data_IF_062217680229
#
_entry.id   IF_062217680229
#
_cell.length_a   1.000
_cell.length_b   1.000
_cell.length_c   1.000
_cell.angle_alpha   90.00
_cell.angle_beta   90.00
_cell.angle_gamma   90.00
#
_symmetry.space_group_name_H-M   'P 1'
#
loop_
_entity.id
_entity.type
_entity.pdbx_description
1 polymer ?
#
# COMPACT_ATOMS: atom_id res chain seq x y z
N UNK A 1 21.97 12.16 -10.79
CA UNK A 1 20.52 11.94 -9.22
C UNK A 1 20.97 10.77 -7.97
N UNK A 2 20.97 11.16 -7.12
CA UNK A 2 21.23 10.01 -6.13
C UNK A 2 19.89 9.19 -5.81
N UNK A 3 20.75 7.88 -5.78
CA UNK A 3 20.02 6.50 -5.31
C UNK A 3 18.79 7.14 -4.02
N UNK A 4 19.38 7.69 -3.50
CA UNK A 4 18.75 7.96 -1.96
C UNK A 4 17.44 8.64 -2.96
N UNK A 5 17.49 10.12 -3.23
CA UNK A 5 16.44 11.07 -3.64
C UNK A 5 15.43 10.04 -4.19
N UNK A 6 15.42 9.05 -4.93
CA UNK A 6 14.99 7.93 -6.00
C UNK A 6 14.12 7.16 -5.21
N UNK A 7 14.51 6.77 -3.81
CA UNK A 7 14.32 5.98 -2.84
C UNK A 7 13.00 6.83 -2.09
N UNK A 8 13.55 8.04 -0.94
CA UNK A 8 12.14 8.94 -0.80
C UNK A 8 11.60 9.31 -1.60
N UNK A 9 11.16 9.35 -3.07
CA UNK A 9 10.20 9.85 -3.64
C UNK A 9 9.75 8.63 -3.95
N UNK A 10 10.21 7.24 -4.02
CA UNK A 10 9.35 5.74 -4.09
C UNK A 10 8.45 5.94 -2.72
N UNK A 11 9.05 5.63 -1.52
CA UNK A 11 8.90 5.71 -0.45
C UNK A 11 7.35 6.91 0.33
N UNK A 12 7.79 8.38 -0.54
CA UNK A 12 6.80 9.43 -0.46
C UNK A 12 5.46 8.68 -1.52
N UNK A 13 5.72 8.17 -2.57
CA UNK A 13 4.78 7.43 -3.69
C UNK A 13 3.91 6.40 -2.86
N UNK A 14 4.69 5.29 -2.44
CA UNK A 14 4.21 4.31 -2.08
C UNK A 14 3.05 4.93 -1.03
N UNK A 15 3.55 5.52 0.17
CA UNK A 15 2.43 6.38 1.36
C UNK A 15 1.03 7.21 0.66
N UNK A 16 1.47 7.78 -0.17
CA UNK A 16 0.25 8.63 -1.18
C UNK A 16 -0.69 7.56 -1.95
N UNK A 17 0.00 7.08 -2.29
CA UNK A 17 -0.53 5.47 -3.38
C UNK A 17 -1.81 4.56 -2.22
N UNK A 18 -0.86 4.57 -1.13
CA UNK A 18 -1.66 3.48 -0.34
C UNK A 18 -2.97 4.59 0.86
N UNK A 19 -2.68 5.74 0.56
CA UNK A 19 -4.00 6.44 1.57
C UNK A 19 -4.31 6.71 0.39
N UNK A 20 -4.06 6.99 -1.08
CA UNK A 20 -5.90 7.12 -1.55
C UNK A 20 -6.27 5.53 -2.37
N UNK A 21 -5.15 4.77 -2.08
CA UNK A 21 -6.21 3.21 -2.32
C UNK A 21 -6.63 3.28 -1.06
N UNK A 22 -6.61 2.75 -0.03
CA UNK A 22 -7.49 2.86 1.37
C UNK A 22 -8.72 3.86 1.48
N UNK A 23 -8.53 4.69 1.18
CA UNK A 23 -9.57 5.63 0.54
C UNK A 23 -10.79 5.50 -0.28
N UNK A 24 -10.33 5.07 -1.03
CA UNK A 24 -11.42 4.08 -2.60
C UNK A 24 -12.32 3.01 -1.38
N UNK A 25 -11.01 2.43 -1.12
CA UNK A 25 -11.73 0.94 -0.08
C UNK A 25 -12.84 1.61 1.27
N UNK A 26 -12.62 2.51 1.63
CA UNK A 26 -13.61 3.52 2.79
C UNK A 26 -14.66 4.03 1.89
N UNK A 27 -14.96 4.00 0.73
CA UNK A 27 -16.08 4.34 0.09
C UNK A 27 -16.75 3.23 -0.34
N UNK A 28 -16.43 1.97 -0.84
CA UNK A 28 -17.02 1.00 -1.17
C UNK A 28 -16.59 -0.28 0.02
N UNK A 29 -16.62 -0.05 1.21
CA UNK A 29 -16.70 -1.70 2.12
C UNK A 29 -17.27 -2.84 1.82
N UNK A 30 -18.52 -2.97 1.08
CA UNK A 30 -19.32 -4.32 0.26
C UNK A 30 -18.60 -5.03 -0.45
N UNK A 31 -16.98 -4.16 -1.10
CA UNK A 31 -16.97 -4.92 -2.08
C UNK A 31 -15.16 -5.25 -1.54
N UNK A 32 -14.88 -4.64 -0.44
CA UNK A 32 -13.56 -5.13 0.70
C UNK A 32 -13.50 -6.56 0.38
N UNK A 33 -12.20 -7.24 0.09
CA UNK A 33 -11.89 -8.50 0.17
C UNK A 33 -11.66 -8.74 1.88
N UNK A 34 -12.56 -9.45 2.16
CA UNK A 34 -12.90 -10.83 3.40
C UNK A 34 -11.46 -11.43 3.62
N UNK A 35 -10.50 -10.71 4.60
CA UNK A 35 -9.89 -11.29 5.11
C UNK A 35 -9.74 -12.39 6.28
N UNK A 36 -8.66 -13.65 6.12
CA UNK A 36 -9.29 -14.45 7.42
C UNK A 36 -8.73 -13.62 8.17
N UNK A 37 -9.49 -14.07 9.76
CA UNK A 37 -9.36 -13.84 11.08
C UNK A 37 -7.65 -13.17 11.68
N UNK A 38 -6.98 -14.29 11.30
CA UNK A 38 -5.28 -14.06 11.33
C UNK A 38 -4.84 -12.82 11.02
N UNK A 39 -5.34 -12.22 9.76
CA UNK A 39 -5.44 -10.69 9.62
C UNK A 39 -6.11 -9.97 10.00
N UNK A 40 -7.32 -9.89 10.53
CA UNK A 40 -7.79 -9.00 11.43
C UNK A 40 -6.81 -9.02 13.52
N UNK A 41 -6.40 -10.23 13.36
CA UNK A 41 -5.65 -10.40 14.69
C UNK A 41 -4.37 -9.68 14.73
N UNK A 42 -3.60 -9.85 13.29
CA UNK A 42 -2.30 -9.51 13.40
C UNK A 42 -2.19 -7.75 13.57
N UNK A 43 -3.58 -7.02 12.58
CA UNK A 43 -3.36 -5.76 12.48
C UNK A 43 -4.03 -5.47 13.91
N UNK A 44 -4.73 -5.70 14.87
CA UNK A 44 -5.29 -5.91 15.77
C UNK A 44 -4.07 -5.28 17.19
N UNK A 45 -2.69 -6.71 17.03
CA UNK A 45 -1.58 -6.57 17.67
C UNK A 45 -1.20 -5.51 17.15
N UNK A 46 -0.55 -5.28 15.62
CA UNK A 46 0.10 -4.28 15.20
C UNK A 46 -0.21 -2.81 15.77
N UNK A 47 -1.38 -2.72 16.12
CA UNK A 47 -2.48 -1.43 16.40
C UNK A 47 -2.59 -1.38 17.76
N UNK A 48 -2.40 -2.25 18.82
CA UNK A 48 -2.73 -2.10 19.88
C UNK A 48 -2.13 -1.03 21.03
N UNK A 49 -0.79 -0.92 20.77
CA UNK A 49 -0.20 0.35 21.67
C UNK A 49 -0.88 1.69 21.44
N UNK A 50 -1.88 2.01 20.13
CA UNK A 50 -1.99 3.02 19.36
C UNK A 50 -3.29 3.20 19.80
N UNK A 51 -4.00 2.72 21.16
CA UNK A 51 -5.64 2.85 21.50
C UNK A 51 -6.32 3.40 20.42
N UNK A 52 -7.13 2.99 19.30
CA UNK A 52 -7.30 3.20 18.61
C UNK A 52 -8.52 3.91 19.47
N UNK A 53 -9.35 5.38 18.87
CA UNK A 53 -10.20 6.23 19.68
C UNK A 53 -11.59 5.68 18.77
N UNK A 54 -11.26 4.30 18.84
CA UNK A 54 -13.04 3.64 18.23
C UNK A 54 -13.00 2.39 17.17
N UNK A 55 -13.87 1.73 17.25
CA UNK A 55 -14.16 1.09 15.83
C UNK A 55 -13.90 1.43 14.23
N UNK A 56 -14.18 2.63 13.83
CA UNK A 56 -13.84 3.61 12.69
C UNK A 56 -12.41 4.06 12.79
N UNK A 57 -11.79 4.28 13.56
CA UNK A 57 -10.18 4.12 13.51
C UNK A 57 -9.70 3.03 13.41
N UNK A 58 -10.03 1.73 13.89
CA UNK A 58 -9.17 0.67 13.50
C UNK A 58 -9.58 0.08 12.10
N UNK A 59 -10.96 0.22 11.58
CA UNK A 59 -11.23 0.16 10.42
C UNK A 59 -10.27 0.89 9.06
N UNK A 60 -9.83 1.82 9.94
CA UNK A 60 -9.27 2.49 8.76
C UNK A 60 -7.84 2.36 9.05
N UNK A 61 -7.14 1.64 9.83
CA UNK A 61 -6.19 1.33 10.17
C UNK A 61 -5.90 -0.21 9.02
N UNK A 62 -7.21 -0.64 9.43
CA UNK A 62 -7.59 -1.93 8.86
C UNK A 62 -7.23 -1.70 6.89
N UNK A 63 -8.25 -0.86 6.24
CA UNK A 63 -8.22 -0.24 4.97
C UNK A 63 -6.45 -0.18 4.90
N UNK A 64 -5.64 0.50 5.20
CA UNK A 64 -4.56 1.59 4.78
C UNK A 64 -4.00 0.28 5.19
N UNK A 65 -3.30 -0.86 6.32
CA UNK A 65 -2.01 -1.62 6.00
C UNK A 65 -3.06 -2.53 4.78
N UNK A 66 -3.98 -3.17 4.47
CA UNK A 66 -4.33 -4.09 3.69
C UNK A 66 -4.21 -3.22 2.52
N UNK A 67 -4.25 -1.76 2.12
CA UNK A 67 -3.67 -1.21 1.46
C UNK A 67 -2.40 -1.00 0.54
N UNK A 68 -1.60 -1.48 1.39
CA UNK A 68 0.10 -1.17 1.21
C UNK A 68 0.62 -2.53 0.28
N UNK A 69 0.57 -3.74 0.86
CA UNK A 69 0.98 -4.78 -0.09
C UNK A 69 0.32 -4.89 -1.70
N UNK A 70 -0.83 -4.64 -2.17
CA UNK A 70 -1.22 -4.31 -3.57
C UNK A 70 -0.55 -3.38 -4.03
N UNK A 71 -0.67 -2.38 -3.91
CA UNK A 71 0.02 -0.96 -4.00
C UNK A 71 1.57 -0.86 -4.11
N UNK A 72 2.46 -2.05 -3.22
CA UNK A 72 3.80 -1.97 -3.00
C UNK A 72 3.84 -2.89 -4.81
N UNK A 73 3.20 -3.94 -4.19
CA UNK A 73 3.42 -5.28 -5.64
C UNK A 73 3.37 -4.66 -7.42
N UNK A 74 2.24 -3.66 -7.41
CA UNK A 74 1.98 -2.79 -8.45
C UNK A 74 3.08 -1.83 -8.79
N UNK A 75 3.68 -1.23 -7.97
CA UNK A 75 4.56 -0.18 -7.81
C UNK A 75 6.11 -1.20 -8.47
N UNK A 76 6.06 -1.96 -7.98
CA UNK A 76 6.96 -2.46 -8.09
C UNK A 76 7.38 -3.89 -8.92
N UNK A 77 5.79 -3.69 -10.14
CA UNK A 77 5.44 -4.55 -11.25
C UNK A 77 5.60 -3.30 -12.78
N UNK A 78 5.02 -2.18 -11.65
CA UNK A 78 5.54 -0.90 -12.88
C UNK A 78 6.98 -0.35 -13.22
N UNK A 79 7.80 -0.30 -12.30
CA UNK A 79 9.20 -0.12 -12.59
C UNK A 79 9.88 -1.38 -13.06
N UNK A 80 9.70 -2.63 -12.92
CA UNK A 80 9.76 -3.67 -13.52
C UNK A 80 9.46 -3.92 -15.06
N UNK A 81 8.14 -3.38 -15.53
CA UNK A 81 8.02 -3.22 -16.92
C UNK A 81 8.85 -1.87 -17.62
N UNK A 82 8.57 -1.20 -16.69
CA UNK A 82 9.57 0.22 -17.07
C UNK A 82 11.03 -0.31 -17.62
N UNK A 83 11.50 -0.72 -16.31
CA UNK A 83 13.04 -1.44 -16.79
C UNK A 83 13.03 -2.30 -18.01
N UNK A 84 12.64 -3.03 -17.97
CA UNK A 84 12.19 -4.60 -18.97
C UNK A 84 12.29 -3.33 -20.68
N UNK A 85 11.10 -2.57 -20.77
CA UNK A 85 11.13 -1.28 -21.91
C UNK A 85 12.03 -0.51 -22.01
N UNK A 86 12.64 -0.08 -21.37
CA UNK A 86 13.86 0.68 -21.65
C UNK A 86 14.90 -0.09 -22.09
N UNK A 87 15.11 -1.25 -21.48
CA UNK A 87 16.30 -1.57 -21.87
C UNK A 87 16.26 -2.30 -23.86
N UNK A 88 14.71 -2.54 -23.87
CA UNK A 88 14.36 -3.17 -25.75
C UNK A 88 14.83 -1.89 -26.27
N UNK A 89 14.31 -0.67 -25.43
CA UNK A 89 14.36 0.77 -26.78
C UNK A 89 16.08 1.26 -26.76
N UNK A 90 17.15 0.53 -26.15
CA UNK A 90 17.97 0.99 -26.46
C UNK A 90 18.59 0.07 -27.56
N UNK A 91 18.20 -0.09 -28.87
CA UNK A 91 19.47 -0.93 -29.46
C UNK A 91 20.82 -0.52 -29.65
N UNK A 92 21.70 -1.36 -29.71
CA UNK A 92 23.22 -0.80 -29.88
C UNK A 92 23.60 0.38 -31.08
#
# INVERSE_FOLDING_TARGET
>A
MSRLRNAVLLVIWLVVATHIHGLVWSRYPDYFPEYPESVGRFIDWLTRDYQPRGIESLTTYYYLILSFPPVAVLTALGLFLRRKLRRRAKPH
#
